data_IF_918944801406
#
_entry.id   IF_918944801406
#
_cell.length_a   1.000
_cell.length_b   1.000
_cell.length_c   1.000
_cell.angle_alpha   90.00
_cell.angle_beta   90.00
_cell.angle_gamma   90.00
#
_symmetry.space_group_name_H-M   'P 1'
#
loop_
_entity.id
_entity.type
_entity.pdbx_description
1 polymer ?
#
# COMPACT_ATOMS: atom_id res chain seq x y z
N UNK A 1 -16.55 14.98 6.36
CA UNK A 1 -16.74 14.74 8.05
C UNK A 1 -17.60 15.89 8.70
N UNK A 2 -17.93 17.07 8.10
CA UNK A 2 -18.88 17.76 8.63
C UNK A 2 -20.68 18.14 8.40
N UNK A 3 -20.45 17.48 6.81
CA UNK A 3 -21.94 16.80 6.04
C UNK A 3 -22.13 15.42 7.18
N UNK A 4 -21.24 14.42 7.83
CA UNK A 4 -22.09 13.32 8.32
C UNK A 4 -21.84 12.26 6.99
N UNK A 5 -21.42 12.43 6.17
CA UNK A 5 -21.66 11.99 4.43
C UNK A 5 -21.32 10.01 4.89
N UNK A 6 -20.32 9.58 5.40
CA UNK A 6 -19.96 8.46 5.73
C UNK A 6 -19.68 8.37 7.16
N UNK A 7 -19.31 7.59 7.95
CA UNK A 7 -18.50 6.92 9.18
C UNK A 7 -17.34 6.25 8.69
N UNK A 8 -17.12 5.89 8.10
CA UNK A 8 -15.42 4.95 7.94
C UNK A 8 -14.82 5.72 5.96
N UNK A 9 -13.79 5.38 6.64
CA UNK A 9 -13.01 6.38 4.92
C UNK A 9 -11.75 4.95 4.88
N UNK A 10 -11.71 4.65 3.28
CA UNK A 10 -11.24 4.06 2.68
C UNK A 10 -10.00 4.51 2.10
N UNK A 11 -8.62 4.47 2.86
CA UNK A 11 -7.83 5.27 2.32
C UNK A 11 -6.67 4.51 1.03
N UNK A 12 -6.87 4.98 -0.05
CA UNK A 12 -6.26 4.69 -1.12
C UNK A 12 -4.78 5.88 -1.52
N UNK A 13 -3.73 5.57 -0.96
CA UNK A 13 -2.50 6.86 -1.47
C UNK A 13 -2.31 7.05 -2.67
N UNK A 14 -2.77 6.36 -3.85
CA UNK A 14 -2.61 6.59 -5.08
C UNK A 14 -3.95 7.51 -5.43
N UNK A 15 -4.83 7.61 -4.89
CA UNK A 15 -6.15 7.85 -5.35
C UNK A 15 -6.25 9.33 -4.63
N UNK A 16 -5.38 9.58 -3.65
CA UNK A 16 -6.00 10.76 -2.79
C UNK A 16 -4.51 12.14 -3.19
N UNK A 17 -3.30 11.22 -4.21
CA UNK A 17 -2.17 11.86 -4.51
C UNK A 17 -0.58 11.45 -4.05
N UNK A 18 -1.19 10.46 -3.13
CA UNK A 18 0.35 9.72 -2.53
C UNK A 18 0.18 9.67 -0.69
N UNK A 19 1.29 9.41 -0.47
CA UNK A 19 1.41 8.68 1.30
C UNK A 19 0.80 10.02 1.85
N UNK A 20 1.83 11.15 1.60
CA UNK A 20 1.70 12.65 2.12
C UNK A 20 -0.09 12.91 2.42
N UNK A 21 -0.62 12.62 1.75
CA UNK A 21 -1.81 12.83 1.76
C UNK A 21 -2.84 11.78 2.11
N UNK A 22 -2.24 10.57 1.80
CA UNK A 22 -2.89 9.63 2.78
C UNK A 22 -2.92 9.62 3.98
N UNK A 23 -1.78 10.34 4.68
CA UNK A 23 -1.42 10.39 6.11
C UNK A 23 -2.40 11.40 6.34
N UNK A 24 -1.91 12.77 5.65
CA UNK A 24 -3.32 14.08 6.34
C UNK A 24 -4.36 13.77 6.64
N UNK A 25 -5.01 12.68 5.17
CA UNK A 25 -6.66 12.17 5.80
C UNK A 25 -6.70 11.45 6.65
N UNK A 26 -5.63 10.46 7.03
CA UNK A 26 -5.59 9.47 7.93
C UNK A 26 -5.68 10.36 9.08
N UNK A 27 -4.83 11.38 9.66
CA UNK A 27 -4.75 12.45 10.76
C UNK A 27 -5.93 13.03 11.32
N UNK A 28 -6.62 13.48 10.29
CA UNK A 28 -8.13 13.74 10.07
C UNK A 28 -9.11 12.99 10.55
N UNK A 29 -9.44 11.60 10.09
CA UNK A 29 -10.38 11.02 10.52
C UNK A 29 -10.04 10.67 11.98
N UNK A 30 -8.91 10.15 12.10
CA UNK A 30 -8.26 9.92 13.51
C UNK A 30 -8.43 10.66 15.10
N UNK A 31 -8.39 12.61 14.77
CA UNK A 31 -8.36 13.28 15.85
C UNK A 31 -10.28 13.58 15.63
N UNK A 32 -11.31 13.16 14.64
CA UNK A 32 -13.00 12.76 14.74
C UNK A 32 -13.18 11.79 14.93
N UNK A 33 -12.63 10.50 15.59
CA UNK A 33 -12.53 9.39 16.41
C UNK A 33 -13.31 8.36 15.44
N UNK A 34 -13.07 8.57 13.63
CA UNK A 34 -13.43 7.93 12.51
C UNK A 34 -12.50 6.62 12.24
N UNK A 35 -12.88 5.95 12.17
CA UNK A 35 -12.14 4.35 11.60
C UNK A 35 -11.93 4.35 9.95
N UNK A 36 -10.22 4.11 10.12
CA UNK A 36 -10.28 4.32 8.41
C UNK A 36 -9.62 2.67 8.02
N UNK A 37 -9.80 1.98 7.01
CA UNK A 37 -8.78 1.45 6.32
C UNK A 37 -8.23 1.27 5.16
N UNK A 38 -7.22 0.56 4.82
CA UNK A 38 -6.16 0.97 3.48
C UNK A 38 -6.47 -0.05 2.87
N UNK A 39 -7.61 0.68 1.52
CA UNK A 39 -8.03 0.06 0.05
C UNK A 39 -6.32 -0.21 -1.13
N UNK A 40 -6.86 -1.23 -1.62
CA UNK A 40 -5.65 -1.56 -2.43
C UNK A 40 -6.23 -1.53 -3.80
N UNK A 41 -5.41 -1.67 -5.04
CA UNK A 41 -5.77 -1.29 -6.04
C UNK A 41 -4.45 -2.31 -7.23
N UNK A 42 -4.66 -3.44 -6.75
CA UNK A 42 -3.72 -4.60 -7.29
C UNK A 42 -2.17 -3.94 -7.73
N UNK A 43 -1.82 -3.61 -6.56
CA UNK A 43 -0.47 -3.11 -6.46
C UNK A 43 0.65 -4.28 -6.80
N UNK A 44 1.85 -4.23 -7.47
CA UNK A 44 3.04 -4.70 -7.55
C UNK A 44 3.38 -4.96 -5.71
N UNK A 45 4.76 -5.48 -5.68
CA UNK A 45 5.32 -5.20 -4.14
C UNK A 45 5.94 -4.17 -3.89
N UNK A 46 5.53 -3.41 -4.59
CA UNK A 46 6.51 -1.50 -4.07
C UNK A 46 5.29 -0.99 -4.06
N UNK A 47 3.74 -1.32 -4.52
CA UNK A 47 2.74 -0.36 -3.59
C UNK A 47 2.37 -0.83 -2.92
N UNK A 48 2.29 -2.47 -2.52
CA UNK A 48 2.05 -3.18 -1.43
C UNK A 48 2.81 -2.62 -0.14
N UNK A 49 4.00 -2.72 -0.57
CA UNK A 49 4.80 -2.50 0.50
C UNK A 49 4.49 -1.26 1.22
N UNK A 50 4.53 0.06 0.46
CA UNK A 50 4.13 1.28 0.84
C UNK A 50 2.58 0.78 1.26
N UNK A 51 1.67 0.27 1.22
CA UNK A 51 -0.13 0.57 1.90
C UNK A 51 0.17 -0.28 2.72
N UNK A 52 1.28 -1.45 3.38
CA UNK A 52 1.59 -1.97 4.65
C UNK A 52 2.31 -1.09 5.75
N UNK A 53 2.72 -0.04 4.99
CA UNK A 53 3.71 0.84 5.80
C UNK A 53 2.34 1.70 6.58
N UNK A 54 1.82 2.20 5.65
CA UNK A 54 0.58 3.57 5.76
C UNK A 54 -0.07 2.49 7.04
N UNK A 55 -0.96 1.51 6.67
CA UNK A 55 -1.78 0.61 7.28
C UNK A 55 -1.69 -0.13 8.17
N UNK A 56 -0.03 -0.13 9.20
CA UNK A 56 0.60 0.04 10.24
C UNK A 56 0.23 1.09 11.17
N UNK A 57 -0.14 1.82 10.95
CA UNK A 57 -0.54 3.39 11.62
C UNK A 57 -1.75 3.33 12.63
N UNK A 58 -1.55 3.44 13.85
CA UNK A 58 -2.83 3.52 14.82
C UNK A 58 -3.87 4.10 14.28
N UNK A 59 -5.00 3.55 14.28
CA UNK A 59 -6.32 4.35 13.12
C UNK A 59 -6.71 3.53 12.24
N UNK A 60 -5.95 2.57 11.50
CA UNK A 60 -6.50 1.51 10.90
C UNK A 60 -6.86 0.45 11.78
N UNK A 61 -8.61 0.65 12.25
CA UNK A 61 -8.53 0.03 13.43
C UNK A 61 -9.47 -1.45 12.32
N UNK A 62 -9.44 -1.48 11.09
CA UNK A 62 -10.33 -2.71 10.02
C UNK A 62 -9.39 -3.00 9.16
N UNK A 63 -9.30 -4.31 8.32
CA UNK A 63 -9.00 -4.91 7.67
C UNK A 63 -8.49 -3.97 6.24
N UNK A 64 -7.85 -4.35 5.62
CA UNK A 64 -7.79 -3.30 4.85
C UNK A 64 -7.18 -4.33 3.60
N UNK A 65 -7.38 -3.98 2.27
CA UNK A 65 -7.66 -4.47 0.63
C UNK A 65 -6.02 -4.63 0.59
N UNK A 66 -5.12 -5.73 1.72
CA UNK A 66 -3.66 -5.78 1.20
C UNK A 66 -4.04 -6.87 1.23
N UNK A 67 -3.75 -7.81 -0.09
CA UNK A 67 -3.39 -9.49 0.34
C UNK A 67 -2.28 -9.71 0.41
N UNK A 68 -1.45 -11.12 0.39
CA UNK A 68 -0.39 -11.81 -0.16
C UNK A 68 -0.26 -11.35 -1.74
N UNK A 69 0.83 -11.80 -2.25
CA UNK A 69 1.20 -11.18 -3.01
C UNK A 69 0.67 -12.22 -4.56
N UNK A 70 0.90 -13.82 -4.07
CA UNK A 70 0.08 -14.69 -4.41
C UNK A 70 -1.46 -15.13 -5.19
N UNK A 71 -1.95 -13.84 -4.57
CA UNK A 71 -3.66 -13.90 -4.81
C UNK A 71 -3.83 -13.17 -6.00
N UNK A 72 -2.45 -12.52 -6.58
CA UNK A 72 -3.11 -11.73 -7.92
C UNK A 72 -1.95 -12.43 -8.76
N UNK A 73 -0.61 -12.16 -8.44
CA UNK A 73 0.40 -12.61 -9.20
C UNK A 73 1.53 -13.65 -8.49
N UNK A 74 1.35 -14.57 -10.08
CA UNK A 74 2.28 -15.91 -9.82
C UNK A 74 3.66 -15.62 -9.81
N UNK A 75 4.26 -14.69 -10.23
CA UNK A 75 5.62 -13.73 -9.99
C UNK A 75 5.38 -11.98 -10.12
N UNK A 76 5.67 -11.53 -8.79
CA UNK A 76 5.86 -10.17 -8.85
C UNK A 76 6.61 -9.52 -9.48
N UNK A 77 7.42 -8.47 -9.10
CA UNK A 77 8.21 -7.75 -9.21
C UNK A 77 9.51 -7.36 -8.75
N UNK A 78 8.92 -7.74 -7.40
CA UNK A 78 10.28 -7.26 -6.04
C UNK A 78 10.52 -8.60 -5.78
N UNK A 79 11.39 -9.12 -5.24
CA UNK A 79 12.31 -10.20 -4.51
C UNK A 79 11.30 -10.45 -3.41
N UNK A 80 11.55 -10.00 -2.80
CA UNK A 80 11.14 -9.94 -0.78
C UNK A 80 8.82 -10.62 -1.89
N UNK A 81 8.06 -11.22 -1.16
CA UNK A 81 6.73 -11.64 -1.45
C UNK A 81 6.25 -11.61 -0.25
N UNK A 82 4.88 -11.23 -0.14
CA UNK A 82 4.25 -10.63 1.42
C UNK A 82 2.86 -12.34 0.94
N UNK A 83 3.40 -12.84 2.31
CA UNK A 83 2.47 -13.97 2.73
C UNK A 83 1.66 -13.68 3.50
N UNK A 84 0.61 -14.46 3.77
CA UNK A 84 -0.58 -14.06 5.24
C UNK A 84 0.38 -15.39 5.85
N UNK A 85 0.21 -14.20 7.29
CA UNK A 85 0.76 -15.45 8.72
C UNK A 85 -0.23 -16.05 9.16
N UNK A 86 -0.05 -17.07 9.88
CA UNK A 86 -1.14 -17.90 10.34
C UNK A 86 -2.21 -17.09 11.41
N UNK A 87 -2.27 -15.89 11.74
CA UNK A 87 -3.59 -15.02 12.37
C UNK A 87 -3.85 -14.24 10.86
N UNK A 88 -4.05 -14.27 9.91
CA UNK A 88 -4.05 -13.37 8.75
C UNK A 88 -3.58 -12.06 8.60
N UNK A 89 -2.55 -12.02 9.32
CA UNK A 89 -1.95 -10.69 9.08
C UNK A 89 -0.57 -10.90 7.99
N UNK A 90 -0.33 -9.69 8.02
CA UNK A 90 1.03 -9.74 6.60
C UNK A 90 2.36 -8.55 7.50
N UNK A 91 3.22 -9.11 7.75
CA UNK A 91 4.26 -8.68 8.15
C UNK A 91 4.81 -7.06 7.72
N UNK A 92 4.82 -5.90 7.80
CA UNK A 92 5.36 -5.03 7.97
C UNK A 92 6.93 -4.99 7.67
N UNK A 93 7.39 -4.97 5.97
CA UNK A 93 8.99 -4.35 5.72
C UNK A 93 9.33 -3.06 6.80
N UNK A 94 10.44 -4.30 7.51
CA UNK A 94 11.42 -2.91 8.12
C UNK A 94 13.15 -2.76 7.50
N UNK A 95 13.31 -2.86 6.79
CA UNK A 95 14.34 -2.39 5.62
C UNK A 95 14.36 -0.92 5.52
N UNK A 96 15.22 -0.38 5.08
CA UNK A 96 15.32 1.09 4.66
C UNK A 96 14.04 1.52 3.14
N UNK A 97 13.28 2.43 3.39
CA UNK A 97 12.85 3.08 2.12
C UNK A 97 11.24 1.85 2.37
N UNK A 98 11.07 1.37 1.33
CA UNK A 98 9.98 0.34 1.01
C UNK A 98 10.79 -1.40 1.77
N UNK A 99 11.59 -1.47 1.71
CA UNK A 99 12.16 -2.65 2.35
C UNK A 99 11.55 -4.06 1.67
N UNK A 100 11.71 -3.44 0.21
CA UNK A 100 11.60 -4.50 -0.84
C UNK A 100 12.90 -4.34 -1.96
N UNK A 101 13.06 -4.98 -2.70
CA UNK A 101 13.89 -4.85 -3.67
C UNK A 101 13.69 -5.29 -4.49
N UNK A 102 13.96 -5.10 -6.42
CA UNK A 102 13.59 -5.00 -7.67
C UNK A 102 14.33 -6.54 -8.05
N UNK A 103 13.13 -7.61 -8.71
CA UNK A 103 13.65 -8.24 -9.20
C UNK A 103 13.45 -7.79 -10.80
N UNK A 104 14.96 -7.34 -11.17
CA UNK A 104 15.30 -6.66 -12.42
C UNK A 104 15.24 -7.85 -13.19
N UNK A 105 14.75 -9.48 -13.42
CA UNK A 105 14.63 -10.09 -14.62
C UNK A 105 13.07 -10.02 -14.58
N UNK A 106 12.51 -10.04 -13.30
CA UNK A 106 10.92 -10.12 -13.56
C UNK A 106 10.27 -8.76 -14.40
N UNK A 107 11.01 -7.58 -14.10
CA UNK A 107 10.39 -6.82 -14.49
C UNK A 107 10.61 -6.09 -15.80
N UNK A 108 11.71 -6.75 -16.26
CA UNK A 108 12.19 -6.46 -17.66
C UNK A 108 11.31 -7.19 -18.61
N UNK A 109 11.11 -8.63 -17.64
CA UNK A 109 10.38 -9.63 -18.42
C UNK A 109 8.96 -9.01 -18.94
N UNK A 110 8.43 -7.84 -17.66
CA UNK A 110 6.57 -8.07 -17.97
C UNK A 110 6.66 -6.62 -18.35
N UNK A 111 8.00 -5.71 -18.52
CA UNK A 111 8.01 -4.17 -19.06
C UNK A 111 7.57 -3.99 -20.73
N UNK A 112 6.21 -3.04 -20.52
CA UNK A 112 5.76 -2.88 -22.49
C UNK A 112 6.68 -1.69 -23.12
N UNK A 113 7.24 -0.73 -22.19
CA UNK A 113 7.62 0.49 -22.55
C UNK A 113 8.48 0.73 -21.71
N UNK A 114 9.89 1.64 -21.84
CA UNK A 114 10.81 2.37 -20.99
C UNK A 114 10.77 3.63 -21.63
N UNK A 115 10.56 4.58 -20.72
CA UNK A 115 11.21 6.05 -21.19
C UNK A 115 12.19 6.88 -19.80
N UNK A 116 13.34 7.10 -20.41
CA UNK A 116 14.29 8.06 -19.10
C UNK A 116 14.13 9.49 -19.87
N UNK A 117 13.96 9.85 -18.59
CA UNK A 117 13.63 11.38 -18.19
C UNK A 117 14.83 12.26 -17.36
N UNK A 118 16.05 12.96 -18.60
CA UNK A 118 17.13 13.54 -17.38
C UNK A 118 16.65 15.01 -16.94
N UNK A 119 16.94 15.59 -16.43
CA UNK A 119 16.84 16.50 -15.83
C UNK A 119 17.93 17.39 -17.08
N UNK A 120 17.18 18.75 -17.38
CA UNK A 120 18.48 19.52 -18.15
C UNK A 120 19.61 20.11 -17.59
#
# INVERSE_FOLDING_TARGET
>A
IEMEACRIINIKPGRVGGLSQGLEIHDMCRAQGMSVWCGGMLETGVGRASNLAIASLSGFTLPGDISASDRYFLRDITHERFTLNADSTIDVPTAPGLGVTIDSEALQQFTLAKLELTPQ
#
